data_IF_450289149776
#
_entry.id   IF_450289149776
#
_cell.length_a   1.000
_cell.length_b   1.000
_cell.length_c   1.000
_cell.angle_alpha   90.00
_cell.angle_beta   90.00
_cell.angle_gamma   90.00
#
_symmetry.space_group_name_H-M   'P 1'
#
loop_
_entity.id
_entity.type
_entity.pdbx_description
1 polymer ?
#
# COMPACT_ATOMS: atom_id res chain seq x y z
N UNK A 1 33.63 77.61 -32.74
CA UNK A 1 34.04 76.34 -31.69
C UNK A 1 32.35 76.14 -31.23
N UNK A 2 32.43 75.02 -31.11
CA UNK A 2 31.31 73.84 -30.63
C UNK A 2 30.57 74.85 -29.32
N UNK A 3 29.51 75.13 -29.44
CA UNK A 3 28.64 74.47 -28.18
C UNK A 3 27.46 73.82 -27.74
N UNK A 4 27.68 72.89 -26.76
CA UNK A 4 27.74 71.36 -26.65
C UNK A 4 26.47 71.48 -26.40
N UNK A 5 25.63 69.96 -26.42
CA UNK A 5 24.13 69.75 -26.10
C UNK A 5 24.62 69.28 -24.41
N UNK A 6 23.08 69.63 -23.99
CA UNK A 6 22.86 68.47 -22.51
C UNK A 6 21.57 68.89 -22.54
N UNK A 7 20.75 67.52 -22.68
CA UNK A 7 19.34 67.21 -22.97
C UNK A 7 19.59 66.91 -21.47
N UNK A 8 18.48 66.92 -20.39
CA UNK A 8 18.39 66.05 -19.12
C UNK A 8 17.38 64.92 -19.51
N UNK A 9 17.52 63.45 -19.04
CA UNK A 9 16.92 62.42 -19.12
C UNK A 9 16.82 61.95 -17.78
N UNK A 10 15.22 62.05 -17.55
CA UNK A 10 15.28 61.55 -15.94
C UNK A 10 15.26 60.07 -16.14
N UNK A 11 15.83 59.18 -15.64
CA UNK A 11 15.57 57.68 -15.71
C UNK A 11 15.12 57.41 -14.65
N UNK A 12 13.81 57.22 -13.89
CA UNK A 12 13.50 56.67 -12.87
C UNK A 12 13.55 55.41 -12.88
N UNK A 13 14.51 54.63 -13.26
CA UNK A 13 14.67 53.16 -12.28
C UNK A 13 13.89 52.89 -11.23
N UNK A 14 12.84 52.27 -11.70
CA UNK A 14 11.97 51.12 -10.83
C UNK A 14 12.50 49.89 -10.87
N UNK A 15 13.39 49.80 -10.07
CA UNK A 15 13.91 48.09 -9.94
C UNK A 15 12.44 47.39 -8.38
N UNK A 16 11.64 46.87 -9.74
CA UNK A 16 10.75 45.80 -9.46
C UNK A 16 11.65 44.57 -9.13
N UNK A 17 11.83 44.95 -7.55
CA UNK A 17 12.77 43.60 -6.89
C UNK A 17 11.29 42.52 -7.02
N UNK A 18 10.93 41.99 -8.21
CA UNK A 18 10.31 40.67 -7.82
C UNK A 18 10.93 39.93 -6.49
N UNK A 19 10.07 40.43 -5.13
CA UNK A 19 10.10 39.27 -4.67
C UNK A 19 9.01 38.26 -4.55
N UNK A 20 9.70 36.78 -5.45
CA UNK A 20 9.07 35.82 -5.74
C UNK A 20 8.97 35.46 -4.57
N UNK A 21 7.51 35.91 -4.15
CA UNK A 21 7.38 34.92 -2.39
C UNK A 21 7.40 33.77 -2.86
N UNK A 22 8.46 32.83 -2.29
CA UNK A 22 8.37 31.43 -2.86
C UNK A 22 7.88 30.44 -1.49
N UNK A 23 6.58 31.00 -1.37
CA UNK A 23 5.80 30.35 -0.53
C UNK A 23 4.60 29.08 -0.92
N UNK A 24 5.77 28.83 -1.95
CA UNK A 24 5.05 27.04 -1.85
C UNK A 24 6.12 26.22 -1.98
N UNK A 25 6.85 26.53 -1.28
CA UNK A 25 8.43 25.38 -1.15
C UNK A 25 8.06 24.54 0.11
N UNK A 26 7.67 23.27 0.45
CA UNK A 26 8.04 21.97 0.86
C UNK A 26 9.27 22.40 1.90
N UNK A 27 8.41 22.64 3.42
CA UNK A 27 9.72 23.01 4.24
C UNK A 27 9.09 22.27 5.51
N UNK A 28 10.32 21.62 6.22
CA UNK A 28 10.48 20.64 7.23
C UNK A 28 10.59 21.65 8.15
N UNK A 29 10.01 21.02 9.35
CA UNK A 29 9.97 21.28 10.78
C UNK A 29 11.66 20.50 11.28
N UNK A 30 12.28 21.19 11.97
CA UNK A 30 13.60 20.12 12.32
C UNK A 30 13.59 19.89 13.77
N UNK A 31 13.81 18.97 14.62
CA UNK A 31 14.17 18.80 15.93
C UNK A 31 15.30 20.05 16.50
N UNK A 32 15.20 20.34 17.70
CA UNK A 32 16.61 20.95 18.29
C UNK A 32 17.69 20.16 18.10
N UNK A 33 16.98 18.50 18.54
CA UNK A 33 18.64 17.75 18.68
C UNK A 33 19.19 17.24 17.28
N UNK A 34 18.72 17.83 16.17
CA UNK A 34 19.06 17.32 15.10
C UNK A 34 20.40 18.39 14.74
N UNK A 35 21.85 17.69 14.27
CA UNK A 35 22.89 18.74 14.11
C UNK A 35 22.82 19.41 12.70
N UNK A 36 22.11 20.49 12.66
CA UNK A 36 22.21 21.38 11.63
C UNK A 36 23.68 21.98 11.28
N UNK A 37 24.67 21.60 12.25
CA UNK A 37 26.12 22.38 11.82
C UNK A 37 26.62 21.23 10.98
N UNK A 38 26.18 20.22 11.10
CA UNK A 38 26.57 19.01 9.98
C UNK A 38 26.60 19.25 8.65
N UNK A 39 27.40 19.35 7.92
CA UNK A 39 26.87 19.75 6.07
C UNK A 39 26.17 18.60 5.78
N UNK A 40 27.04 17.52 6.27
CA UNK A 40 25.79 16.08 5.76
C UNK A 40 24.15 16.15 5.92
N UNK A 41 24.31 16.34 7.05
CA UNK A 41 23.01 15.90 8.10
C UNK A 41 22.07 17.14 7.39
N UNK A 42 22.66 18.85 6.72
CA UNK A 42 21.96 19.53 6.34
C UNK A 42 21.66 18.84 4.76
N UNK A 43 22.53 18.39 4.12
CA UNK A 43 21.91 18.02 2.76
C UNK A 43 21.11 16.93 2.97
N UNK A 44 21.07 16.09 3.90
CA UNK A 44 20.02 14.93 4.09
C UNK A 44 18.90 15.57 4.24
N UNK A 45 18.77 16.97 4.72
CA UNK A 45 17.22 17.43 4.98
C UNK A 45 16.79 18.11 4.00
N UNK A 46 17.78 18.43 3.15
CA UNK A 46 17.77 19.33 1.56
C UNK A 46 17.11 17.96 0.57
N UNK A 47 17.60 16.98 0.96
CA UNK A 47 17.55 16.19 -0.06
C UNK A 47 15.78 15.39 0.32
N UNK A 48 15.15 15.35 1.60
CA UNK A 48 14.09 14.76 2.19
C UNK A 48 13.04 15.85 1.30
N UNK A 49 13.12 16.74 1.68
CA UNK A 49 12.56 18.10 1.00
C UNK A 49 12.72 17.88 -0.29
N UNK A 50 13.48 17.80 -1.19
CA UNK A 50 13.74 18.08 -2.73
C UNK A 50 12.37 16.71 -3.25
N UNK A 51 12.86 15.55 -2.43
CA UNK A 51 11.80 14.47 -2.21
C UNK A 51 10.51 14.58 -3.15
N UNK A 52 10.06 15.32 -1.78
CA UNK A 52 8.66 15.74 -1.49
C UNK A 52 8.09 16.57 -2.82
N UNK A 53 8.77 17.57 -2.42
CA UNK A 53 9.07 18.75 -3.45
C UNK A 53 8.90 17.92 -5.40
N UNK A 54 9.35 17.01 -5.40
CA UNK A 54 9.52 16.35 -6.80
C UNK A 54 8.03 15.26 -6.91
N UNK A 55 6.85 15.42 -6.03
CA UNK A 55 5.91 14.85 -6.15
C UNK A 55 5.85 13.35 -5.91
N UNK A 56 6.26 12.48 -5.08
CA UNK A 56 6.59 11.34 -5.41
C UNK A 56 5.49 10.55 -4.81
N UNK A 57 4.06 11.14 -5.39
CA UNK A 57 2.93 10.68 -5.28
C UNK A 57 2.71 9.72 -6.39
N UNK A 58 3.48 9.89 -7.24
CA UNK A 58 3.40 8.98 -8.31
C UNK A 58 4.59 8.24 -8.84
N UNK A 59 4.82 6.51 -9.59
CA UNK A 59 5.73 6.16 -10.16
C UNK A 59 6.41 7.05 -11.68
N UNK A 60 7.68 7.21 -10.98
CA UNK A 60 8.76 7.58 -12.32
C UNK A 60 10.20 7.39 -11.91
N UNK A 61 10.91 7.71 -13.04
CA UNK A 61 12.36 7.90 -12.25
C UNK A 61 13.05 9.41 -11.48
N UNK A 62 12.69 8.76 -10.23
CA UNK A 62 13.13 9.74 -8.85
C UNK A 62 14.28 10.06 -9.03
N UNK A 63 15.11 11.38 -9.38
CA UNK A 63 16.02 11.89 -9.31
C UNK A 63 17.01 11.43 -7.42
N UNK A 64 16.04 11.35 -6.63
CA UNK A 64 16.67 11.25 -5.15
C UNK A 64 16.52 10.40 -4.16
N UNK A 65 15.92 8.85 -5.41
CA UNK A 65 16.36 7.84 -4.78
C UNK A 65 17.09 6.92 -5.31
N UNK A 66 17.65 6.36 -4.82
CA UNK A 66 18.99 5.24 -5.73
C UNK A 66 18.92 4.44 -6.49
N UNK A 67 19.75 4.32 -7.23
CA UNK A 67 19.75 3.48 -8.67
C UNK A 67 19.62 2.09 -8.83
N UNK A 68 19.63 1.48 -7.69
CA UNK A 68 20.16 0.01 -7.49
C UNK A 68 17.91 -0.91 -7.56
N UNK A 69 17.59 0.29 -6.18
CA UNK A 69 16.39 -0.12 -6.05
C UNK A 69 15.49 0.22 -7.13
N UNK A 70 16.03 1.43 -7.89
CA UNK A 70 14.75 1.42 -9.57
C UNK A 70 14.79 0.84 -10.25
N UNK A 71 16.11 0.13 -10.22
CA UNK A 71 16.40 -1.19 -11.14
C UNK A 71 15.75 -2.08 -10.92
N UNK A 72 15.23 -2.33 -9.94
CA UNK A 72 15.06 -3.80 -8.84
C UNK A 72 12.89 -3.59 -9.12
N UNK A 73 12.73 -2.32 -8.66
CA UNK A 73 11.37 -2.06 -8.37
C UNK A 73 10.62 -1.23 -9.20
N UNK A 74 9.53 -1.57 -9.53
CA UNK A 74 8.61 -0.56 -10.46
C UNK A 74 8.10 0.65 -9.37
N UNK A 75 7.57 -0.04 -7.92
CA UNK A 75 7.34 0.95 -7.09
C UNK A 75 8.78 0.76 -5.89
N UNK A 76 9.74 1.44 -6.01
CA UNK A 76 10.74 1.73 -5.03
C UNK A 76 10.75 2.36 -3.48
N UNK A 77 9.84 3.14 -3.41
CA UNK A 77 9.74 3.38 -2.44
C UNK A 77 8.73 2.62 -1.55
N UNK A 78 9.19 2.37 -0.63
CA UNK A 78 8.18 1.25 -0.37
C UNK A 78 7.10 1.65 1.10
N UNK A 79 7.17 2.40 0.96
CA UNK A 79 6.32 4.02 2.17
C UNK A 79 5.08 4.60 1.11
N UNK A 80 5.20 4.81 -0.22
CA UNK A 80 4.54 5.49 -1.32
C UNK A 80 3.22 4.91 -1.32
N UNK A 81 2.59 3.80 -1.70
CA UNK A 81 1.56 3.26 -1.78
C UNK A 81 0.39 3.72 -0.13
N UNK A 82 1.35 3.12 0.93
CA UNK A 82 0.55 3.65 2.11
C UNK A 82 0.35 5.50 2.33
N UNK A 83 1.46 5.93 2.17
CA UNK A 83 1.46 7.24 2.66
C UNK A 83 0.35 8.15 1.79
N UNK A 84 0.79 7.90 0.61
CA UNK A 84 -0.43 8.47 0.00
C UNK A 84 -1.80 7.81 -0.78
N UNK A 85 -1.97 6.79 0.00
CA UNK A 85 -3.72 6.39 -0.13
C UNK A 85 -4.60 7.71 0.19
N UNK A 86 -6.15 7.01 -0.71
CA UNK A 86 -7.03 8.11 -0.52
C UNK A 86 -7.32 9.15 -1.05
N UNK A 87 -6.13 9.74 -2.09
CA UNK A 87 -5.87 11.00 -2.81
C UNK A 87 -5.41 11.91 -2.08
N UNK A 88 -4.84 11.42 -1.25
CA UNK A 88 -3.41 11.88 -0.77
C UNK A 88 -2.52 12.21 -1.16
N UNK A 89 -2.08 13.21 -1.66
CA UNK A 89 -0.80 13.92 -1.95
C UNK A 89 0.25 14.44 -1.54
N UNK A 90 1.61 15.13 -1.71
CA UNK A 90 2.78 15.41 -1.00
C UNK A 90 2.06 16.76 -0.67
N UNK A 91 1.59 17.97 -1.28
CA UNK A 91 1.06 18.85 -1.00
C UNK A 91 -0.05 18.91 0.12
N UNK A 92 -1.00 17.90 0.23
CA UNK A 92 -1.83 17.63 1.20
C UNK A 92 -1.47 17.22 2.21
N UNK A 93 -0.59 16.16 1.93
CA UNK A 93 0.37 15.33 2.93
C UNK A 93 0.64 17.04 3.88
N UNK A 94 1.33 17.59 3.43
CA UNK A 94 2.35 18.28 4.47
C UNK A 94 1.55 19.33 5.11
N UNK A 95 0.02 19.78 4.29
CA UNK A 95 -0.48 20.83 4.82
C UNK A 95 -1.66 20.36 5.80
N UNK A 96 -1.88 18.93 5.75
CA UNK A 96 -2.34 18.27 7.00
C UNK A 96 -2.11 18.25 8.39
N UNK A 97 -0.82 16.94 7.28
CA UNK A 97 0.03 16.95 8.65
C UNK A 97 1.77 16.75 8.00
N UNK A 98 1.94 18.19 8.84
CA UNK A 98 2.93 18.86 8.85
C UNK A 98 4.53 18.17 9.62
N UNK A 99 5.64 18.07 8.50
CA UNK A 99 6.66 16.95 8.47
C UNK A 99 7.64 17.75 9.74
N UNK A 100 7.92 17.08 10.80
CA UNK A 100 8.59 17.12 12.03
C UNK A 100 9.85 16.25 11.79
N UNK A 101 11.13 16.93 11.37
CA UNK A 101 12.19 15.55 11.44
C UNK A 101 12.78 15.40 12.46
N UNK A 102 12.43 14.07 13.36
CA UNK A 102 12.90 14.01 15.01
C UNK A 102 14.41 14.29 15.00
N UNK A 103 14.94 12.81 13.86
CA UNK A 103 16.43 12.81 13.73
C UNK A 103 16.91 12.98 12.42
N UNK A 104 18.24 13.14 11.98
CA UNK A 104 19.30 12.49 11.26
C UNK A 104 20.73 11.85 11.71
N UNK A 105 20.62 10.91 11.76
CA UNK A 105 21.81 9.85 12.85
C UNK A 105 22.42 9.06 11.77
N UNK A 106 24.19 9.40 12.18
CA UNK A 106 24.96 8.07 11.43
C UNK A 106 24.48 6.19 11.44
N UNK A 107 25.05 5.98 10.43
CA UNK A 107 24.59 4.31 10.55
C UNK A 107 25.66 3.85 10.01
N UNK A 108 26.97 3.94 10.52
CA UNK A 108 28.50 3.77 9.38
C UNK A 108 28.84 4.19 8.78
N UNK A 109 28.78 4.03 7.39
CA UNK A 109 28.71 5.24 6.16
C UNK A 109 27.46 5.73 5.52
N UNK A 110 26.26 5.23 6.22
CA UNK A 110 24.72 5.94 5.46
C UNK A 110 24.32 6.59 6.86
N UNK A 111 23.63 7.78 6.72
CA UNK A 111 22.59 8.06 7.77
C UNK A 111 21.14 7.70 7.65
N UNK A 112 20.63 7.65 8.69
CA UNK A 112 19.34 7.31 8.89
C UNK A 112 18.39 9.11 9.18
N UNK A 113 17.45 9.00 8.71
CA UNK A 113 16.31 9.78 8.31
C UNK A 113 15.14 9.66 8.93
N UNK A 114 14.42 10.34 10.06
CA UNK A 114 13.34 10.00 11.07
C UNK A 114 12.25 11.29 11.40
N UNK A 115 11.28 11.03 10.13
CA UNK A 115 10.04 12.17 9.96
C UNK A 115 8.76 11.73 10.10
N UNK A 116 8.10 12.54 11.40
CA UNK A 116 7.16 12.47 12.15
C UNK A 116 6.05 13.81 11.40
N UNK A 117 5.11 12.59 10.29
CA UNK A 117 3.45 13.54 9.77
C UNK A 117 2.49 13.33 10.77
N UNK A 118 2.23 14.78 11.36
CA UNK A 118 1.45 14.23 12.29
C UNK A 118 0.47 15.99 12.29
N UNK A 119 -0.80 15.94 12.81
CA UNK A 119 -1.47 17.06 12.38
C UNK A 119 -1.75 17.97 13.82
N UNK A 120 -1.52 19.36 13.86
CA UNK A 120 -2.03 19.89 14.62
C UNK A 120 -3.49 19.87 15.53
N UNK A 121 -4.34 19.64 15.03
CA UNK A 121 -5.72 19.43 15.11
C UNK A 121 -5.95 19.08 16.96
N UNK A 122 -6.70 19.98 17.12
CA UNK A 122 -7.31 19.74 18.83
C UNK A 122 -8.41 19.08 18.99
N UNK A 123 -9.23 18.82 17.88
CA UNK A 123 -10.36 18.13 17.68
C UNK A 123 -10.54 16.76 18.39
N UNK A 124 -11.16 16.52 19.32
CA UNK A 124 -11.20 14.78 19.64
C UNK A 124 -11.55 14.26 19.11
N UNK A 125 -12.52 14.23 18.51
CA UNK A 125 -13.07 13.51 16.85
C UNK A 125 -11.64 12.82 15.97
N UNK A 126 -10.95 14.04 15.56
CA UNK A 126 -9.26 13.61 14.57
C UNK A 126 -8.46 13.36 15.43
N UNK A 127 -8.61 13.28 17.35
CA UNK A 127 -7.32 13.10 17.80
C UNK A 127 -6.53 11.89 17.36
N UNK A 128 -7.45 10.68 17.04
CA UNK A 128 -6.91 9.13 16.74
C UNK A 128 -6.21 8.88 16.00
N UNK A 129 -6.31 9.74 14.78
CA UNK A 129 -5.60 10.08 13.09
C UNK A 129 -4.50 11.21 13.58
N UNK A 130 -3.84 11.56 14.43
CA UNK A 130 -3.06 13.33 14.76
C UNK A 130 -1.86 12.15 14.01
N UNK A 131 -1.65 11.58 14.42
CA UNK A 131 0.03 10.52 13.56
C UNK A 131 -0.48 9.96 12.52
N UNK A 132 -0.01 10.23 11.32
CA UNK A 132 0.13 10.18 10.14
C UNK A 132 0.73 8.69 9.53
N UNK A 133 2.03 9.09 9.67
CA UNK A 133 3.35 7.73 9.95
C UNK A 133 4.31 8.75 10.59
N UNK A 134 5.10 7.76 10.92
CA UNK A 134 7.11 8.20 11.38
C UNK A 134 7.65 7.10 10.53
N UNK A 135 7.86 8.01 9.59
CA UNK A 135 8.52 7.65 8.38
C UNK A 135 10.34 7.18 8.80
N UNK A 136 11.09 6.06 7.84
CA UNK A 136 12.25 6.09 8.34
C UNK A 136 12.77 5.78 7.05
N UNK A 137 14.20 6.44 6.73
CA UNK A 137 14.85 6.35 5.57
C UNK A 137 16.58 6.48 5.84
N UNK A 138 16.58 5.27 4.92
CA UNK A 138 18.32 5.71 4.98
C UNK A 138 18.83 6.48 3.66
N UNK A 139 19.76 7.16 3.86
CA UNK A 139 20.56 8.03 3.03
C UNK A 139 21.93 7.41 2.67
N UNK A 140 22.16 7.25 1.25
CA UNK A 140 23.56 6.89 0.77
C UNK A 140 24.14 7.75 -0.25
N UNK A 141 25.46 7.34 -0.26
CA UNK A 141 26.08 8.39 -1.23
C UNK A 141 26.53 7.52 -3.00
N UNK A 142 25.61 8.03 -3.37
CA UNK A 142 25.91 7.37 -4.80
C UNK A 142 26.78 8.65 -5.64
N UNK A 143 27.92 8.64 -6.57
CA UNK A 143 28.05 9.70 -7.08
C UNK A 143 28.53 10.84 -6.66
N UNK A 144 29.08 10.83 -4.84
CA UNK A 144 28.94 11.99 -4.24
C UNK A 144 28.06 12.86 -3.77
N UNK A 145 26.77 12.12 -4.47
CA UNK A 145 25.46 12.78 -3.42
C UNK A 145 24.86 11.91 -2.79
N UNK A 146 24.15 12.45 -1.99
CA UNK A 146 22.86 11.78 -1.28
C UNK A 146 21.85 11.46 -2.16
N UNK A 147 21.09 10.00 -1.66
CA UNK A 147 20.02 9.71 -2.51
C UNK A 147 19.60 9.00 -1.59
N UNK A 148 18.07 8.67 -1.37
CA UNK A 148 17.51 7.31 -0.36
C UNK A 148 17.48 6.28 -0.71
N UNK A 149 16.88 5.51 0.28
CA UNK A 149 17.06 4.08 -0.20
C UNK A 149 16.02 3.33 1.12
N UNK A 150 15.38 2.55 0.90
CA UNK A 150 14.63 1.47 1.60
C UNK A 150 15.21 1.15 3.14
N UNK A 151 15.11 0.69 4.06
CA UNK A 151 15.30 -0.18 5.18
C UNK A 151 15.87 -1.55 4.84
N UNK A 152 14.75 -1.76 4.33
CA UNK A 152 14.41 -3.55 4.02
C UNK A 152 15.67 -4.41 4.22
N UNK A 153 16.70 -3.84 3.31
CA UNK A 153 17.86 -4.86 3.30
C UNK A 153 19.12 -4.64 4.31
N UNK A 154 18.86 -3.50 4.99
CA UNK A 154 19.61 -3.09 6.14
C UNK A 154 18.83 -4.00 7.65
N UNK A 155 18.01 -4.20 7.45
CA UNK A 155 17.27 -4.03 8.82
C UNK A 155 17.17 -6.03 8.44
N UNK A 156 17.12 -6.94 7.27
CA UNK A 156 17.48 -8.07 6.86
C UNK A 156 18.21 -8.63 6.86
N UNK A 157 19.69 -7.65 6.79
CA UNK A 157 20.99 -8.60 6.41
C UNK A 157 21.33 -9.55 7.45
N UNK A 158 21.05 -9.15 8.36
CA UNK A 158 21.31 -10.32 9.85
C UNK A 158 20.26 -11.60 9.83
N UNK A 159 18.98 -11.45 9.02
CA UNK A 159 17.69 -12.35 9.28
C UNK A 159 18.02 -13.89 8.84
N UNK A 160 17.49 -14.51 9.09
CA UNK A 160 17.77 -16.02 8.62
C UNK A 160 16.57 -16.31 7.25
N UNK A 161 17.03 -17.10 6.67
CA UNK A 161 16.69 -17.01 5.37
C UNK A 161 16.51 -18.65 5.26
N UNK A 162 15.13 -18.90 5.01
CA UNK A 162 15.08 -20.56 4.38
C UNK A 162 14.07 -20.71 2.68
N UNK A 163 14.78 -21.57 1.98
CA UNK A 163 13.93 -21.60 0.75
C UNK A 163 13.40 -22.76 0.77
N UNK A 164 12.13 -22.73 0.42
CA UNK A 164 10.85 -23.76 -0.07
C UNK A 164 9.83 -23.96 -1.04
N UNK A 165 10.35 -24.49 -2.48
CA UNK A 165 10.11 -24.03 -3.89
C UNK A 165 9.77 -22.93 -4.19
N UNK A 166 8.69 -22.12 -4.30
CA UNK A 166 8.15 -20.98 -4.47
C UNK A 166 8.83 -19.53 -3.46
N UNK A 167 9.16 -19.76 -2.10
CA UNK A 167 9.21 -19.15 -1.76
C UNK A 167 10.70 -19.49 -1.12
N UNK A 168 11.13 -17.62 -0.82
CA UNK A 168 12.56 -17.78 0.13
C UNK A 168 11.96 -17.08 1.52
N UNK A 169 11.64 -17.58 2.20
CA UNK A 169 11.23 -17.20 4.02
C UNK A 169 12.49 -16.25 4.28
N UNK A 170 12.28 -15.30 4.76
CA UNK A 170 12.93 -14.46 5.16
C UNK A 170 12.57 -13.68 6.71
N UNK A 171 13.30 -14.31 7.82
CA UNK A 171 12.48 -14.01 9.22
C UNK A 171 13.41 -13.70 10.45
N UNK A 172 13.40 -12.96 11.12
CA UNK A 172 14.31 -12.60 12.31
C UNK A 172 14.68 -13.36 13.25
N UNK A 173 16.38 -13.17 13.60
CA UNK A 173 17.25 -14.61 14.24
C UNK A 173 16.07 -14.84 15.30
N UNK A 174 15.59 -14.20 15.63
CA UNK A 174 14.86 -14.68 17.12
C UNK A 174 13.63 -15.44 16.64
N UNK A 175 13.02 -15.38 15.23
CA UNK A 175 11.41 -15.83 15.07
C UNK A 175 12.40 -17.86 15.03
N UNK A 176 11.13 -18.46 15.74
CA UNK A 176 11.47 -20.50 14.74
C UNK A 176 10.60 -20.37 14.04
N UNK A 177 11.32 -20.78 12.91
CA UNK A 177 10.78 -21.28 11.88
C UNK A 177 10.00 -22.81 11.84
N UNK A 178 8.91 -22.29 11.45
CA UNK A 178 7.37 -23.87 11.75
C UNK A 178 7.63 -24.33 10.19
N UNK A 179 8.67 -25.57 9.79
CA UNK A 179 8.38 -26.24 9.10
C UNK A 179 6.80 -26.61 8.51
N UNK A 180 5.88 -26.74 9.21
CA UNK A 180 4.59 -27.48 9.21
C UNK A 180 3.68 -26.58 8.80
N UNK A 181 3.89 -25.36 8.79
CA UNK A 181 3.14 -24.77 8.40
C UNK A 181 3.44 -23.88 7.21
N UNK A 182 5.19 -23.72 6.69
CA UNK A 182 5.62 -23.58 5.25
C UNK A 182 4.97 -24.93 4.58
N UNK A 183 4.86 -25.84 4.71
CA UNK A 183 4.37 -27.36 4.12
C UNK A 183 3.11 -27.36 3.85
N UNK A 184 2.25 -26.58 4.75
CA UNK A 184 1.08 -26.17 4.53
C UNK A 184 0.84 -25.29 3.32
N UNK A 185 1.02 -24.22 3.39
CA UNK A 185 1.68 -23.07 2.17
C UNK A 185 1.93 -23.33 1.08
N UNK A 186 2.76 -24.34 0.85
CA UNK A 186 3.27 -24.73 -0.32
C UNK A 186 2.39 -25.85 -0.82
N UNK A 187 1.60 -26.71 -0.02
CA UNK A 187 0.68 -27.23 -0.54
C UNK A 187 -0.71 -26.85 -1.28
N UNK A 188 -0.65 -25.83 -0.33
CA UNK A 188 -1.73 -24.80 -0.29
C UNK A 188 -1.46 -24.16 -1.92
N UNK A 189 -0.37 -23.43 -2.43
CA UNK A 189 0.15 -22.52 -3.23
C UNK A 189 -0.04 -23.76 -4.66
N UNK A 190 0.19 -25.14 -4.04
CA UNK A 190 0.24 -26.22 -5.40
C UNK A 190 -1.16 -26.46 -5.98
N UNK A 191 -1.88 -26.29 -4.77
CA UNK A 191 -3.58 -26.13 -5.20
C UNK A 191 -4.18 -24.97 -5.86
N UNK A 192 -3.42 -23.85 -5.65
CA UNK A 192 -3.57 -22.40 -6.84
C UNK A 192 -3.42 -22.64 -8.35
N UNK A 193 -2.05 -22.87 -8.42
CA UNK A 193 -1.14 -23.32 -9.53
C UNK A 193 -2.02 -23.95 -10.31
N UNK A 194 -1.99 -25.48 -9.72
CA UNK A 194 -2.51 -26.40 -10.52
C UNK A 194 -4.45 -26.02 -11.04
N UNK A 195 -5.04 -25.21 -10.43
CA UNK A 195 -6.68 -25.03 -10.57
C UNK A 195 -6.09 -23.93 -11.79
N UNK A 196 -5.91 -22.87 -11.43
CA UNK A 196 -6.09 -21.41 -11.92
C UNK A 196 -4.77 -20.75 -12.59
N UNK A 197 -3.55 -21.02 -12.44
CA UNK A 197 -2.25 -20.62 -13.44
C UNK A 197 -1.38 -21.49 -13.42
N UNK A 198 -1.48 -23.25 -14.12
CA UNK A 198 -0.87 -24.21 -14.47
C UNK A 198 0.37 -23.65 -14.97
N UNK A 199 0.89 -22.64 -15.54
CA UNK A 199 2.04 -22.09 -16.55
C UNK A 199 3.26 -21.36 -14.92
N UNK A 200 2.55 -21.24 -13.68
CA UNK A 200 3.43 -20.61 -12.93
C UNK A 200 4.77 -21.05 -12.64
N UNK A 201 5.76 -20.07 -12.82
CA UNK A 201 7.13 -20.68 -12.55
C UNK A 201 7.99 -19.34 -11.85
N UNK A 202 6.81 -18.67 -11.10
CA UNK A 202 7.72 -17.59 -10.26
C UNK A 202 7.97 -17.83 -8.64
N UNK A 203 9.01 -17.26 -8.21
CA UNK A 203 8.93 -17.37 -6.87
C UNK A 203 9.11 -16.12 -5.88
N UNK A 204 8.94 -15.79 -4.84
CA UNK A 204 8.76 -14.57 -3.69
C UNK A 204 9.67 -14.98 -2.90
N UNK A 205 10.09 -13.60 -2.32
CA UNK A 205 10.61 -13.42 -1.08
C UNK A 205 9.68 -12.92 0.01
N UNK A 206 8.82 -14.03 1.01
CA UNK A 206 8.04 -13.98 2.10
C UNK A 206 8.42 -13.94 3.86
N UNK A 207 8.40 -12.01 4.10
CA UNK A 207 8.84 -11.81 5.21
C UNK A 207 8.45 -12.10 5.87
N UNK A 208 8.75 -13.11 6.77
CA UNK A 208 7.81 -13.24 8.21
C UNK A 208 8.31 -12.30 9.76
N UNK A 209 7.42 -11.56 10.26
CA UNK A 209 7.17 -10.48 11.25
C UNK A 209 6.20 -11.04 12.18
N UNK A 210 6.21 -10.47 13.34
CA UNK A 210 5.47 -11.03 14.51
C UNK A 210 4.39 -10.16 15.14
N UNK A 211 4.48 -8.46 14.22
CA UNK A 211 4.08 -7.25 14.32
C UNK A 211 3.86 -6.31 13.23
N UNK A 212 2.59 -5.79 13.35
CA UNK A 212 2.43 -4.89 12.22
C UNK A 212 3.75 -3.75 12.52
N UNK A 213 3.85 -3.54 13.32
CA UNK A 213 5.27 -2.40 13.64
C UNK A 213 6.46 -3.12 13.05
N UNK A 214 6.88 -4.23 13.42
CA UNK A 214 8.19 -4.60 12.60
C UNK A 214 7.98 -4.88 10.84
N UNK A 215 6.75 -5.33 10.48
CA UNK A 215 6.31 -5.12 9.29
C UNK A 215 6.53 -3.87 8.57
N UNK A 216 5.90 -3.04 9.36
CA UNK A 216 6.27 -1.45 9.07
C UNK A 216 7.23 -0.88 8.83
N UNK A 217 8.41 -1.45 9.34
CA UNK A 217 9.82 -1.17 9.66
C UNK A 217 10.45 -1.59 7.90
N UNK A 218 10.09 -2.42 7.61
CA UNK A 218 10.33 -2.94 6.19
C UNK A 218 9.94 -2.49 5.10
N UNK A 219 8.54 -1.26 5.36
CA UNK A 219 7.61 -0.60 4.49
C UNK A 219 8.32 0.57 4.88
N UNK A 220 9.64 1.37 5.80
CA UNK A 220 10.03 2.15 6.12
C UNK A 220 9.20 2.94 7.33
N UNK A 221 8.52 2.75 7.99
CA UNK A 221 8.07 2.61 9.25
C UNK A 221 8.46 2.69 10.80
N UNK A 222 8.29 3.22 11.17
CA UNK A 222 8.85 3.18 12.92
C UNK A 222 7.22 3.01 13.17
N UNK A 223 6.41 3.38 12.74
CA UNK A 223 4.82 4.05 13.48
C UNK A 223 3.94 4.13 11.81
N UNK A 224 2.73 3.71 11.98
CA UNK A 224 2.10 3.95 10.28
C UNK A 224 0.65 3.77 10.90
N UNK A 225 -0.63 4.62 11.11
CA UNK A 225 -1.72 4.71 11.27
C UNK A 225 -2.63 3.94 9.19
N UNK A 226 -1.91 4.29 8.49
CA UNK A 226 -2.11 4.66 7.62
C UNK A 226 -1.36 3.58 6.49
N UNK A 227 -2.79 2.89 5.56
CA UNK A 227 -2.61 1.20 4.92
C UNK A 227 -2.01 0.20 6.29
N UNK A 228 -2.08 0.20 7.49
CA UNK A 228 -2.05 -0.78 8.35
C UNK A 228 -2.71 -1.86 8.17
N UNK A 229 -1.66 -3.17 8.01
CA UNK A 229 -2.63 -4.38 7.63
C UNK A 229 -1.74 -5.63 8.37
N UNK A 230 -2.04 -6.50 8.05
CA UNK A 230 -1.57 -7.72 8.55
C UNK A 230 -0.77 -8.55 7.49
N UNK A 231 -0.98 -8.07 6.52
CA UNK A 231 -0.28 -8.95 5.41
C UNK A 231 -0.50 -8.03 4.31
N UNK A 232 0.90 -8.10 3.09
CA UNK A 232 0.86 -6.80 1.95
C UNK A 232 1.51 -8.25 0.70
N UNK A 233 1.34 -8.17 -0.21
CA UNK A 233 1.59 -8.71 -1.63
C UNK A 233 2.13 -7.56 -1.86
N UNK A 234 3.42 -7.35 -2.74
CA UNK A 234 3.78 -6.40 -3.82
C UNK A 234 5.10 -6.62 -4.56
N UNK A 235 5.48 -6.39 -5.33
CA UNK A 235 6.67 -6.68 -6.51
C UNK A 235 7.51 -7.68 -6.04
N UNK A 236 7.65 -8.89 -6.19
CA UNK A 236 8.14 -10.12 -5.92
C UNK A 236 8.51 -10.72 -4.29
N UNK A 237 7.53 -10.34 -3.82
CA UNK A 237 7.37 -10.35 -2.03
C UNK A 237 6.31 -9.88 -1.60
N UNK A 238 6.24 -11.20 -0.24
CA UNK A 238 4.80 -10.66 0.53
C UNK A 238 5.72 -10.21 2.01
N UNK A 239 4.97 -9.26 3.03
CA UNK A 239 4.67 -8.93 3.84
C UNK A 239 4.17 -9.58 4.97
N UNK A 240 4.19 -9.95 5.88
CA UNK A 240 3.35 -10.85 7.01
C UNK A 240 3.81 -10.08 8.54
N UNK A 241 2.90 -9.40 9.17
CA UNK A 241 2.70 -9.61 10.82
C UNK A 241 2.04 -10.80 11.33
N UNK A 242 1.78 -11.80 10.87
CA UNK A 242 0.81 -13.06 11.47
C UNK A 242 2.08 -13.70 12.45
N UNK A 243 3.12 -13.80 12.44
CA UNK A 243 3.98 -14.63 12.91
C UNK A 243 4.19 -15.69 12.41
N UNK A 244 3.63 -16.37 11.02
CA UNK A 244 4.16 -17.76 10.48
C UNK A 244 4.08 -17.65 9.13
N UNK A 245 4.10 -18.92 8.77
CA UNK A 245 4.79 -19.83 7.71
C UNK A 245 3.94 -19.51 6.32
N UNK A 246 2.68 -19.43 6.37
CA UNK A 246 1.22 -19.93 5.99
C UNK A 246 0.30 -18.49 5.99
N UNK A 247 0.00 -18.08 4.98
CA UNK A 247 -0.92 -17.29 4.80
C UNK A 247 -1.46 -16.70 3.62
N UNK A 248 -2.30 -17.96 3.35
CA UNK A 248 -3.05 -18.22 1.79
C UNK A 248 -3.74 -17.00 1.06
N UNK A 249 -4.09 -15.90 2.04
CA UNK A 249 -4.90 -14.62 1.19
C UNK A 249 -3.87 -14.29 0.62
N UNK A 250 -2.58 -13.91 0.93
CA UNK A 250 -1.53 -12.76 0.29
C UNK A 250 -0.61 -13.97 -0.63
N UNK A 251 -0.88 -15.13 -0.59
CA UNK A 251 -0.04 -15.91 -1.61
C UNK A 251 -1.00 -16.26 -2.81
N UNK A 252 -2.37 -15.93 -2.63
CA UNK A 252 -3.19 -15.43 -3.85
C UNK A 252 -3.11 -14.73 -4.52
N UNK A 253 -2.58 -13.38 -4.14
CA UNK A 253 -2.12 -12.29 -4.65
C UNK A 253 -1.08 -12.23 -5.99
N UNK A 254 0.00 -13.25 -5.43
CA UNK A 254 0.81 -13.72 -6.01
C UNK A 254 0.95 -14.91 -7.19
N UNK A 255 -0.07 -15.74 -7.04
CA UNK A 255 -0.31 -17.54 -7.53
C UNK A 255 -1.09 -17.26 -8.95
N UNK A 256 -2.09 -15.85 -8.61
CA UNK A 256 -3.26 -16.18 -9.72
C UNK A 256 -2.52 -15.09 -10.72
N UNK A 257 -3.03 -15.87 -12.41
CA UNK A 257 -2.44 -14.62 -13.87
C UNK A 257 -3.02 -13.06 -13.16
N UNK A 258 -1.87 -12.29 -14.18
CA UNK A 258 -1.93 -10.63 -13.83
C UNK A 258 -3.16 -10.63 -14.74
N UNK A 259 -4.34 -9.70 -14.12
CA UNK A 259 -5.19 -9.20 -15.35
C UNK A 259 -5.15 -7.61 -14.59
N UNK A 260 -4.65 -6.61 -15.02
CA UNK A 260 -4.59 -5.25 -15.15
C UNK A 260 -6.36 -4.75 -15.27
N UNK A 261 -7.38 -5.09 -15.88
CA UNK A 261 -8.30 -5.21 -15.79
C UNK A 261 -9.43 -5.76 -14.71
N UNK A 262 -8.86 -6.23 -13.88
CA UNK A 262 -9.49 -6.67 -12.62
C UNK A 262 -9.56 -6.20 -11.58
N UNK A 263 -10.65 -5.44 -11.14
CA UNK A 263 -10.71 -4.52 -10.11
C UNK A 263 -10.78 -5.25 -8.58
N UNK A 264 -10.66 -3.85 -7.85
CA UNK A 264 -10.16 -4.59 -6.22
C UNK A 264 -11.08 -5.37 -5.62
N UNK A 265 -12.28 -5.27 -6.12
CA UNK A 265 -13.63 -5.60 -5.56
C UNK A 265 -13.60 -7.31 -5.59
N UNK A 266 -13.09 -7.55 -6.76
CA UNK A 266 -12.63 -8.94 -7.68
C UNK A 266 -11.54 -9.57 -6.78
N UNK A 267 -10.53 -8.57 -6.78
CA UNK A 267 -9.27 -9.37 -6.72
C UNK A 267 -8.86 -9.62 -5.03
N UNK A 268 -9.60 -8.54 -4.30
CA UNK A 268 -9.98 -9.03 -2.84
C UNK A 268 -10.81 -10.00 -2.39
N UNK A 269 -11.87 -10.20 -3.27
CA UNK A 269 -12.54 -11.09 -3.16
C UNK A 269 -12.11 -12.91 -3.80
N UNK A 270 -11.56 -12.86 -4.68
CA UNK A 270 -10.39 -13.71 -4.76
C UNK A 270 -9.73 -14.47 -3.73
N UNK A 271 -8.87 -13.51 -3.05
CA UNK A 271 -7.68 -13.65 -2.16
C UNK A 271 -8.89 -14.28 -0.70
N UNK A 272 -9.89 -13.65 -0.92
CA UNK A 272 -10.75 -13.91 0.59
C UNK A 272 -11.50 -15.69 0.34
N UNK A 273 -12.01 -15.40 -0.81
CA UNK A 273 -12.93 -17.15 -1.37
C UNK A 273 -11.35 -17.66 -1.11
N UNK A 274 -10.56 -18.42 -2.07
CA UNK A 274 -9.76 -19.12 -2.12
C UNK A 274 -8.74 -19.38 -0.42
N UNK A 275 -8.22 -17.75 -0.47
CA UNK A 275 -7.39 -17.81 0.92
C UNK A 275 -7.75 -17.84 2.48
N UNK A 276 -8.25 -16.79 2.36
CA UNK A 276 -9.38 -16.76 3.60
C UNK A 276 -9.58 -17.62 4.05
N UNK A 277 -11.05 -18.46 3.33
CA UNK A 277 -11.69 -19.35 3.45
C UNK A 277 -10.99 -21.22 4.10
N UNK A 278 -9.62 -21.19 3.64
CA UNK A 278 -8.76 -21.84 4.38
C UNK A 278 -8.68 -21.95 5.95
N UNK A 279 -9.43 -20.61 6.20
CA UNK A 279 -9.74 -20.89 8.06
C UNK A 279 -11.26 -20.49 7.97
N UNK A 280 -11.91 -21.57 8.10
CA UNK A 280 -13.56 -21.22 7.86
C UNK A 280 -13.99 -20.49 8.95
N UNK A 281 -13.71 -20.09 10.25
CA UNK A 281 -13.85 -19.30 11.26
C UNK A 281 -13.45 -17.67 11.02
N UNK A 282 -12.51 -17.36 10.39
CA UNK A 282 -12.20 -15.79 9.95
C UNK A 282 -13.03 -15.49 8.47
N UNK A 283 -13.45 -16.51 8.22
CA UNK A 283 -14.12 -16.19 6.60
C UNK A 283 -15.72 -15.78 7.32
N UNK A 284 -16.14 -17.15 8.02
CA UNK A 284 -17.39 -16.76 8.00
C UNK A 284 -17.42 -15.54 8.90
N UNK A 285 -16.44 -15.00 9.88
CA UNK A 285 -16.76 -13.94 11.05
C UNK A 285 -16.31 -12.66 10.24
N UNK A 286 -15.59 -12.54 8.39
CA UNK A 286 -15.67 -11.47 7.51
C UNK A 286 -16.98 -11.21 7.14
N UNK A 287 -17.71 -12.49 6.48
CA UNK A 287 -19.11 -12.24 5.60
C UNK A 287 -20.51 -12.35 6.97
N UNK A 288 -19.97 -12.50 7.71
CA UNK A 288 -20.95 -12.34 9.06
C UNK A 288 -21.29 -10.58 9.26
N UNK A 289 -20.24 -9.53 8.85
CA UNK A 289 -20.22 -8.30 9.52
C UNK A 289 -21.12 -7.94 8.01
N UNK A 290 -20.86 -8.83 7.06
CA UNK A 290 -21.57 -7.51 5.99
C UNK A 290 -23.03 -8.43 5.62
N UNK A 291 -23.76 -9.87 6.18
CA UNK A 291 -24.81 -10.26 6.12
C UNK A 291 -25.39 -9.55 7.48
N UNK A 292 -24.95 -8.78 8.71
CA UNK A 292 -25.75 -8.27 9.61
C UNK A 292 -26.05 -6.62 8.72
N UNK A 293 -24.67 -5.72 7.96
CA UNK A 293 -24.87 -4.85 7.82
C UNK A 293 -26.31 -4.62 6.79
N UNK A 294 -26.14 -5.47 5.77
CA UNK A 294 -27.31 -5.44 4.64
C UNK A 294 -29.03 -6.20 5.61
N UNK A 295 -28.80 -6.46 6.41
CA UNK A 295 -30.17 -6.38 7.42
C UNK A 295 -30.27 -5.13 8.04
N UNK A 296 -29.62 -4.81 8.66
CA UNK A 296 -29.56 -3.55 9.38
C UNK A 296 -29.55 -2.29 9.38
N UNK A 297 -28.49 -2.20 8.05
CA UNK A 297 -28.05 -0.77 7.30
C UNK A 297 -28.48 -1.10 5.85
N UNK A 298 -29.55 -1.62 5.64
CA UNK A 298 -30.03 -1.71 4.30
C UNK A 298 -29.80 -0.84 3.36
N UNK A 299 -30.51 0.53 3.93
CA UNK A 299 -30.33 1.95 3.04
C UNK A 299 -28.91 2.43 2.50
N UNK A 300 -28.09 2.06 3.26
CA UNK A 300 -26.71 2.59 3.51
C UNK A 300 -25.68 1.60 2.90
N UNK A 301 -26.10 -0.06 3.04
CA UNK A 301 -25.25 -1.03 2.79
C UNK A 301 -25.80 -2.25 2.45
N UNK A 302 -25.50 -1.95 0.66
CA UNK A 302 -26.67 -2.87 -0.23
C UNK A 302 -25.94 -3.29 -1.25
N UNK A 303 -26.33 -3.92 -1.83
CA UNK A 303 -25.37 -4.93 -3.25
C UNK A 303 -25.09 -3.82 -4.06
N UNK A 304 -25.47 -2.49 -3.79
CA UNK A 304 -25.27 -1.00 -5.67
C UNK A 304 -24.02 -0.69 -4.46
N UNK A 305 -24.26 -0.53 -3.11
CA UNK A 305 -23.37 0.43 -2.24
C UNK A 305 -21.88 -0.53 -2.16
N UNK A 306 -21.53 -2.02 -1.68
CA UNK A 306 -20.64 -2.06 -1.29
C UNK A 306 -19.61 -2.49 -3.04
N UNK A 307 -20.76 -2.80 -4.22
CA UNK A 307 -19.98 -3.61 -5.15
C UNK A 307 -19.63 -2.51 -6.15
N UNK A 308 -20.07 -1.20 -6.29
CA UNK A 308 -20.03 0.38 -6.54
C UNK A 308 -18.59 0.71 -5.46
N UNK A 309 -18.70 -0.03 -4.70
CA UNK A 309 -17.58 0.76 -3.55
C UNK A 309 -17.75 2.49 -2.97
N UNK A 310 -19.10 2.41 -3.29
CA UNK A 310 -19.17 3.89 -2.25
C UNK A 310 -19.22 3.98 -0.93
N UNK A 311 -19.29 2.40 -0.58
CA UNK A 311 -19.22 2.35 0.92
C UNK A 311 -17.89 1.34 0.95
N UNK A 312 -16.85 1.93 0.93
CA UNK A 312 -15.33 0.93 1.03
C UNK A 312 -15.03 0.50 2.43
N UNK A 313 -15.71 1.20 3.47
CA UNK A 313 -15.54 0.85 4.95
C UNK A 313 -16.33 1.04 5.63
N UNK A 314 -16.64 -0.04 6.51
CA UNK A 314 -17.92 0.03 7.60
C UNK A 314 -17.72 -0.50 9.13
N UNK A 315 -16.12 -0.86 9.09
CA UNK A 315 -15.52 -0.93 10.74
C UNK A 315 -14.65 -2.63 9.90
N UNK A 316 -14.79 -2.54 8.72
CA UNK A 316 -13.94 -3.78 7.83
C UNK A 316 -14.29 -3.19 6.28
N UNK A 317 -13.07 -3.50 5.21
CA UNK A 317 -13.17 -3.03 3.82
C UNK A 317 -13.99 -4.09 3.51
N UNK A 318 -15.30 -3.37 2.47
CA UNK A 318 -16.41 -4.27 2.19
C UNK A 318 -16.10 -4.59 1.12
N UNK A 319 -15.22 -4.32 0.17
CA UNK A 319 -14.76 -4.93 -0.83
C UNK A 319 -14.50 -6.79 -0.69
N UNK A 320 -13.84 -6.83 0.37
CA UNK A 320 -13.56 -8.18 1.00
C UNK A 320 -14.84 -8.78 0.69
N UNK A 321 -15.52 -9.07 1.61
CA UNK A 321 -16.85 -9.98 1.93
C UNK A 321 -17.70 -9.76 0.47
N UNK A 322 -17.48 -8.58 0.24
CA UNK A 322 -18.76 -8.36 -1.07
C UNK A 322 -17.90 -9.46 -2.37
N UNK A 323 -17.17 -9.22 -2.80
CA UNK A 323 -15.99 -9.89 -3.72
C UNK A 323 -15.85 -11.41 -3.46
N UNK A 324 -15.88 -12.06 -1.96
CA UNK A 324 -16.15 -13.02 -2.00
C UNK A 324 -17.18 -13.71 -2.38
N UNK A 325 -18.36 -13.13 -1.69
CA UNK A 325 -19.79 -13.43 -2.15
C UNK A 325 -20.01 -13.28 -3.91
N UNK A 326 -19.82 -12.96 -4.17
CA UNK A 326 -19.31 -12.96 -5.92
C UNK A 326 -18.54 -14.17 -6.36
N UNK A 327 -17.33 -14.19 -5.77
CA UNK A 327 -16.62 -15.46 -6.10
C UNK A 327 -17.74 -17.07 -5.36
N UNK A 328 -18.19 -17.09 -4.66
CA UNK A 328 -18.50 -18.28 -4.05
C UNK A 328 -20.33 -18.44 -4.88
N UNK A 329 -20.89 -17.39 -4.89
CA UNK A 329 -21.56 -17.38 -6.18
C UNK A 329 -21.26 -18.24 -7.28
N UNK A 330 -20.55 -17.90 -8.15
CA UNK A 330 -19.90 -18.05 -9.23
C UNK A 330 -19.80 -19.43 -9.41
N UNK A 331 -18.49 -19.66 -8.26
CA UNK A 331 -18.15 -21.28 -8.33
C UNK A 331 -19.48 -21.86 -7.64
N UNK A 332 -20.60 -21.29 -6.48
CA UNK A 332 -21.47 -22.22 -6.97
C UNK A 332 -22.62 -23.13 -8.14
N UNK A 333 -22.45 -22.01 -8.35
CA UNK A 333 -23.51 -22.29 -10.03
C UNK A 333 -22.18 -22.55 -11.46
N UNK A 334 -21.11 -22.88 -11.36
CA UNK A 334 -19.97 -22.79 -12.87
C UNK A 334 -18.76 -23.76 -12.61
N UNK A 335 -18.38 -23.54 -10.80
CA UNK A 335 -17.48 -24.43 -10.27
C UNK A 335 -16.04 -23.43 -11.18
N UNK A 336 -15.08 -24.16 -10.90
CA UNK A 336 -13.44 -23.72 -11.12
C UNK A 336 -13.50 -22.57 -12.53
N UNK A 337 -14.50 -23.25 -13.58
CA UNK A 337 -14.53 -22.70 -14.50
C UNK A 337 -14.93 -21.38 -14.30
N UNK A 338 -16.25 -21.61 -13.73
CA UNK A 338 -16.63 -20.00 -13.33
C UNK A 338 -15.56 -18.95 -12.83
N UNK A 339 -15.13 -19.63 -11.65
CA UNK A 339 -14.03 -18.26 -11.23
C UNK A 339 -12.77 -18.18 -12.45
N UNK A 340 -12.03 -19.47 -12.96
CA UNK A 340 -11.37 -18.74 -14.12
C UNK A 340 -11.99 -18.11 -14.78
N UNK A 341 -13.33 -17.47 -15.63
CA UNK A 341 -14.05 -16.80 -16.61
C UNK A 341 -13.48 -15.17 -15.74
N UNK A 342 -14.33 -15.47 -13.93
CA UNK A 342 -14.32 -14.03 -13.82
C UNK A 342 -13.06 -13.70 -13.56
N UNK A 343 -11.57 -14.73 -13.26
CA UNK A 343 -10.53 -14.09 -13.17
C UNK A 343 -10.00 -13.07 -14.35
N UNK A 344 -10.47 -13.75 -15.27
CA UNK A 344 -9.30 -12.72 -16.71
C UNK A 344 -10.69 -11.98 -17.24
N UNK A 345 -11.85 -11.73 -16.60
CA UNK A 345 -12.54 -10.67 -17.04
C UNK A 345 -12.20 -9.07 -16.67
N UNK A 346 -12.72 -8.52 -17.20
CA UNK A 346 -12.87 -7.16 -16.99
C UNK A 346 -13.93 -6.97 -16.04
N UNK A 347 -13.58 -6.05 -14.77
CA UNK A 347 -14.24 -6.19 -13.35
C UNK A 347 -13.99 -4.73 -12.79
N UNK A 348 -12.82 -3.81 -13.86
CA UNK A 348 -12.76 -2.42 -13.15
C UNK A 348 -13.64 -1.73 -12.76
N UNK A 349 -14.93 -2.05 -12.67
CA UNK A 349 -15.96 -1.06 -12.49
C UNK A 349 -16.92 -1.90 -12.06
N UNK A 350 -17.93 -1.21 -11.43
CA UNK A 350 -19.53 -1.89 -10.95
C UNK A 350 -19.92 -2.44 -12.12
N UNK A 351 -20.17 -1.63 -13.03
CA UNK A 351 -20.88 -2.51 -14.65
C UNK A 351 -20.05 -3.37 -15.40
N UNK A 352 -18.56 -3.33 -15.24
CA UNK A 352 -17.86 -4.39 -15.64
C UNK A 352 -17.79 -5.60 -14.73
N UNK A 353 -18.06 -5.33 -13.39
CA UNK A 353 -18.57 -7.15 -12.22
C UNK A 353 -19.66 -7.34 -12.70
N UNK A 354 -20.72 -6.38 -13.13
CA UNK A 354 -22.00 -6.85 -13.21
C UNK A 354 -22.00 -7.87 -14.60
N UNK A 355 -21.49 -7.18 -15.46
CA UNK A 355 -21.43 -7.59 -17.35
C UNK A 355 -20.36 -9.25 -16.99
N UNK A 356 -19.65 -9.25 -16.35
CA UNK A 356 -19.11 -9.90 -16.28
C UNK A 356 -19.37 -11.68 -15.42
N UNK A 357 -20.20 -11.31 -13.79
CA UNK A 357 -21.17 -11.91 -13.05
C UNK A 357 -22.29 -12.74 -13.84
N UNK A 358 -22.70 -11.54 -14.56
CA UNK A 358 -24.03 -12.21 -14.84
C UNK A 358 -23.57 -13.21 -16.21
N UNK A 359 -22.65 -12.58 -17.54
CA UNK A 359 -22.64 -13.46 -18.87
C UNK A 359 -21.99 -14.82 -18.15
N UNK A 360 -21.20 -14.84 -16.65
CA UNK A 360 -20.90 -16.13 -16.19
C UNK A 360 -21.45 -16.78 -15.64
N UNK A 361 -22.89 -16.42 -15.06
CA UNK A 361 -23.70 -17.23 -14.25
C UNK A 361 -25.00 -17.25 -15.26
N UNK A 362 -24.95 -16.78 -15.99
CA UNK A 362 -26.33 -16.32 -17.11
C UNK A 362 -27.85 -15.99 -15.81
N UNK A 363 -27.31 -15.37 -15.26
CA UNK A 363 -28.45 -14.54 -14.53
C UNK A 363 -28.38 -12.97 -15.04
N UNK A 364 -29.84 -12.25 -14.94
CA UNK A 364 -30.16 -11.14 -14.77
C UNK A 364 -29.92 -10.44 -13.39
N UNK A 365 -29.23 -8.98 -14.06
CA UNK A 365 -29.27 -7.82 -12.94
C UNK A 365 -30.07 -8.17 -11.58
N UNK A 366 -30.93 -8.25 -11.40
CA UNK A 366 -31.69 -8.36 -10.75
C UNK A 366 -31.81 -10.19 -9.98
N UNK A 367 -31.54 -11.42 -10.78
CA UNK A 367 -31.16 -12.45 -10.11
C UNK A 367 -29.82 -12.57 -9.73
N UNK A 368 -28.75 -11.99 -10.31
CA UNK A 368 -27.48 -11.75 -9.32
C UNK A 368 -27.46 -11.30 -8.26
N UNK A 369 -27.86 -10.13 -7.91
CA UNK A 369 -28.11 -9.60 -6.40
C UNK A 369 -28.87 -10.08 -5.53
N UNK A 370 -30.13 -10.79 -5.62
CA UNK A 370 -31.16 -11.80 -4.61
C UNK A 370 -30.29 -13.27 -4.52
N UNK A 371 -29.28 -13.51 -5.77
CA UNK A 371 -28.43 -14.62 -5.33
C UNK A 371 -27.32 -14.19 -4.56
N UNK A 372 -27.20 -13.88 -4.70
CA UNK A 372 -25.65 -13.13 -4.33
C UNK A 372 -25.61 -12.72 -2.33
N UNK A 373 -27.40 -11.80 -2.19
CA UNK A 373 -28.13 -11.46 -1.11
C UNK A 373 -28.12 -12.57 -0.13
N UNK A 374 -28.64 -13.84 -0.93
CA UNK A 374 -28.34 -15.08 -0.06
C UNK A 374 -27.46 -15.69 0.30
N UNK A 375 -26.56 -15.82 -0.87
CA UNK A 375 -25.32 -16.48 -0.91
C UNK A 375 -24.12 -16.01 0.89
N UNK A 376 -24.95 -14.50 0.69
CA UNK A 376 -24.38 -13.43 2.02
C UNK A 376 -24.93 -13.96 3.04
N UNK A 377 -26.25 -13.48 3.40
CA UNK A 377 -27.20 -14.66 4.00
C UNK A 377 -26.83 -15.45 4.96
N UNK A 378 -26.08 -16.34 4.43
CA UNK A 378 -25.85 -18.03 4.92
C UNK A 378 -24.84 -17.31 6.26
N UNK A 379 -24.05 -16.61 6.45
CA UNK A 379 -23.78 -16.53 7.34
C UNK A 379 -23.75 -15.40 8.57
N UNK A 380 -25.36 -14.78 8.26
CA UNK A 380 -26.26 -13.49 9.37
C UNK A 380 -25.83 -14.10 10.52
N UNK A 381 -25.07 -13.84 11.28
CA UNK A 381 -25.32 -14.02 12.93
C UNK A 381 -26.00 -13.31 13.72
N UNK A 382 -27.17 -13.35 13.87
CA UNK A 382 -27.96 -11.87 14.93
C UNK A 382 -27.17 -10.99 15.69
#
# INVERSE_FOLDING_TARGET
MRKLLFLLFFLAGLNSVSAQDDSNKLSLLVSSRVDTTSSDVRSIINLYESYYASKPDSIYDNPFWNKKEKELYEDFDFSRVSIFQGGMNANLLFKYFSPFVMSVEPIGEKYQIRVLFSSATTDPKYAGSKVWCIQKLNAIKENQRWVLENLIVDITSKWNAKKLDYFNYIFPPNHEFNEVEAQLGKSYCDEIIRRFNPNYNGSFNYYVTSSKDDMGLLENFDYYFVGITSGKAREGMILTANGNENYPHEFVHKLLPINSQRGQVIEEGLAVYLGTKQNQQEYEKLMSKLAFDLNKKSDKVNFKSVLSQAVTYNGYQTAYPTGAGICELVHELRGDNGLSQLLHADTSGYQEILEAACSITMLTENELEAKWETTIQKYYQP
#
